data_IF_929666253525
#
_entry.id   IF_929666253525
#
_cell.length_a   1.000
_cell.length_b   1.000
_cell.length_c   1.000
_cell.angle_alpha   90.00
_cell.angle_beta   90.00
_cell.angle_gamma   90.00
#
_symmetry.space_group_name_H-M   'P 1'
#
loop_
_entity.id
_entity.type
_entity.pdbx_description
1 polymer ?
#
# COMPACT_ATOMS: atom_id res chain seq x y z
N UNK A 1 6.94 -55.20 37.00
CA UNK A 1 6.56 -53.99 35.91
C UNK A 1 5.99 -53.27 37.18
N UNK A 2 5.93 -52.33 38.15
CA UNK A 2 4.85 -51.88 39.00
C UNK A 2 4.25 -49.95 38.06
N UNK A 3 3.37 -50.10 37.69
CA UNK A 3 2.51 -49.31 37.50
C UNK A 3 2.12 -48.35 38.76
N UNK A 4 2.65 -46.99 38.31
CA UNK A 4 2.25 -45.83 39.77
C UNK A 4 1.26 -45.78 39.23
N UNK A 5 0.03 -45.60 39.80
CA UNK A 5 -1.38 -45.06 39.38
C UNK A 5 -1.05 -43.80 40.69
N UNK A 6 -0.59 -42.67 39.92
CA UNK A 6 -1.00 -41.20 40.56
C UNK A 6 -2.67 -40.82 40.51
N UNK A 7 -2.83 -41.12 41.51
CA UNK A 7 -4.52 -40.68 42.22
C UNK A 7 -4.11 -39.13 42.57
N UNK A 8 -4.14 -37.87 41.40
CA UNK A 8 -4.22 -36.58 42.05
C UNK A 8 -5.56 -36.71 42.90
N UNK A 9 -5.03 -36.15 43.94
CA UNK A 9 -6.02 -35.95 45.31
C UNK A 9 -6.19 -34.28 44.65
N UNK A 10 -7.21 -33.90 44.06
CA UNK A 10 -7.69 -32.38 43.83
C UNK A 10 -8.67 -32.05 44.83
N UNK A 11 -7.74 -30.95 45.60
CA UNK A 11 -8.63 -30.74 46.54
C UNK A 11 -9.45 -29.43 46.13
N UNK A 12 -10.52 -29.67 46.88
CA UNK A 12 -11.69 -28.41 46.26
C UNK A 12 -11.57 -27.22 46.18
N UNK A 13 -10.34 -26.34 46.99
CA UNK A 13 -9.87 -25.00 46.59
C UNK A 13 -9.04 -25.21 45.05
N UNK A 14 -8.55 -26.33 44.82
CA UNK A 14 -7.35 -26.32 43.42
C UNK A 14 -8.52 -26.38 42.41
N UNK A 15 -9.48 -27.22 42.89
CA UNK A 15 -11.11 -27.62 41.80
C UNK A 15 -11.45 -25.56 41.50
N UNK A 16 -11.58 -25.39 42.21
CA UNK A 16 -12.26 -23.80 42.69
C UNK A 16 -11.34 -23.21 41.68
N UNK A 17 -10.10 -23.23 42.05
CA UNK A 17 -8.93 -22.91 41.12
C UNK A 17 -9.21 -22.91 39.92
N UNK A 18 -8.75 -23.87 39.68
CA UNK A 18 -9.33 -24.77 38.27
C UNK A 18 -10.39 -24.52 37.05
N UNK A 19 -11.33 -24.06 37.63
CA UNK A 19 -13.25 -23.84 37.19
C UNK A 19 -12.87 -22.05 36.85
N UNK A 20 -12.10 -21.43 38.35
CA UNK A 20 -11.97 -19.94 38.04
C UNK A 20 -11.37 -19.67 36.57
N UNK A 21 -10.26 -20.29 36.71
CA UNK A 21 -9.21 -20.42 35.36
C UNK A 21 -9.80 -20.60 34.04
N UNK A 22 -10.37 -21.43 33.78
CA UNK A 22 -11.36 -22.00 32.56
C UNK A 22 -12.32 -20.92 32.64
N UNK A 23 -13.71 -20.54 32.97
CA UNK A 23 -13.65 -18.86 33.24
C UNK A 23 -13.53 -17.81 32.92
N UNK A 24 -12.56 -17.52 33.52
CA UNK A 24 -11.56 -15.96 32.64
C UNK A 24 -11.12 -16.45 31.20
N UNK A 25 -10.64 -17.51 30.78
CA UNK A 25 -10.49 -17.62 29.25
C UNK A 25 -11.69 -17.45 28.17
N UNK A 26 -12.84 -17.61 28.59
CA UNK A 26 -14.18 -17.29 27.51
C UNK A 26 -14.72 -15.80 27.29
N UNK A 27 -13.84 -14.81 27.63
CA UNK A 27 -13.30 -13.11 27.47
C UNK A 27 -13.00 -12.99 26.31
N UNK A 28 -13.01 -13.91 25.21
CA UNK A 28 -12.29 -14.00 23.98
C UNK A 28 -13.17 -12.86 23.31
N UNK A 29 -12.77 -11.65 22.66
CA UNK A 29 -13.44 -11.17 21.47
C UNK A 29 -14.82 -10.62 21.80
N UNK A 30 -15.68 -9.53 22.69
CA UNK A 30 -16.16 -8.50 21.89
C UNK A 30 -15.93 -7.75 21.29
N UNK A 31 -16.26 -7.66 19.35
CA UNK A 31 -16.12 -7.22 18.62
C UNK A 31 -16.49 -5.55 19.24
N UNK A 32 -16.03 -4.87 19.65
CA UNK A 32 -15.94 -3.49 19.92
C UNK A 32 -16.69 -2.76 18.72
N UNK A 33 -17.35 -1.78 18.79
CA UNK A 33 -18.11 -1.56 16.94
C UNK A 33 -17.28 -0.13 16.82
N UNK A 34 -16.36 -0.64 16.60
CA UNK A 34 -14.71 -0.31 16.18
C UNK A 34 -14.94 1.43 15.23
N UNK A 35 -14.14 2.30 15.22
CA UNK A 35 -14.49 3.27 14.14
C UNK A 35 -14.79 3.11 13.19
N UNK A 36 -16.08 4.02 12.10
CA UNK A 36 -16.50 3.93 11.04
C UNK A 36 -15.15 3.33 9.99
N UNK A 37 -15.25 1.98 9.42
CA UNK A 37 -14.74 1.69 7.87
C UNK A 37 -14.21 2.96 7.40
N UNK A 38 -13.03 2.94 7.15
CA UNK A 38 -12.29 3.86 5.83
C UNK A 38 -13.41 3.85 4.93
N UNK A 39 -13.73 4.99 3.85
CA UNK A 39 -14.54 4.99 2.60
C UNK A 39 -13.70 5.54 1.61
N UNK A 40 -13.35 4.95 0.22
CA UNK A 40 -12.23 5.48 -0.61
C UNK A 40 -13.34 6.21 -0.99
N UNK A 41 -11.85 7.59 -1.44
CA UNK A 41 -12.10 8.92 -1.95
C UNK A 41 -12.05 8.92 -3.89
N UNK A 42 -12.41 9.99 -4.22
CA UNK A 42 -12.04 9.79 -5.61
C UNK A 42 -10.90 10.20 -5.98
N UNK A 43 -10.27 9.09 -6.37
CA UNK A 43 -8.85 9.29 -7.41
C UNK A 43 -8.68 9.21 -8.73
N UNK A 44 -7.49 10.30 -8.82
CA UNK A 44 -7.32 10.88 -10.44
C UNK A 44 -5.48 11.19 -10.00
N UNK A 45 -5.29 10.87 -11.29
CA UNK A 45 -4.22 11.52 -11.42
C UNK A 45 -3.68 12.16 -12.68
N UNK A 46 -3.10 13.15 -13.46
CA UNK A 46 -2.89 13.94 -14.55
C UNK A 46 -1.49 14.70 -14.57
N UNK A 47 -1.32 14.49 -15.64
CA UNK A 47 0.80 14.81 -15.74
C UNK A 47 0.12 16.55 -15.85
N UNK A 48 0.92 17.82 -15.07
CA UNK A 48 0.47 19.07 -14.73
C UNK A 48 1.12 19.36 -16.10
N UNK A 49 0.09 20.31 -16.47
CA UNK A 49 0.81 21.05 -18.31
C UNK A 49 0.23 20.06 -19.38
N UNK A 50 -0.43 18.75 -19.04
CA UNK A 50 -1.11 18.00 -20.10
C UNK A 50 -0.48 17.10 -20.88
N UNK A 51 1.05 16.72 -21.15
CA UNK A 51 1.83 16.40 -22.21
C UNK A 51 2.76 15.30 -21.34
N UNK A 52 2.96 14.35 -22.12
CA UNK A 52 3.46 13.15 -21.71
C UNK A 52 4.31 13.06 -22.98
N UNK A 53 4.96 13.57 -23.57
CA UNK A 53 5.49 13.45 -24.98
C UNK A 53 6.98 14.44 -24.43
N UNK A 54 8.23 14.09 -24.41
CA UNK A 54 9.37 14.85 -23.93
C UNK A 54 10.43 14.80 -25.39
N UNK A 55 10.84 15.73 -25.31
CA UNK A 55 12.64 15.47 -26.55
C UNK A 55 13.36 15.31 -26.31
N UNK A 56 14.12 14.72 -27.17
CA UNK A 56 15.60 13.31 -26.70
C UNK A 56 16.51 14.74 -25.16
N UNK A 57 16.25 15.97 -25.09
CA UNK A 57 16.91 16.30 -24.27
C UNK A 57 16.47 15.84 -22.86
N UNK A 58 14.98 15.45 -22.96
CA UNK A 58 14.60 14.89 -21.60
C UNK A 58 13.85 16.17 -20.97
N UNK A 59 13.51 15.96 -19.44
CA UNK A 59 12.75 17.34 -19.27
C UNK A 59 12.45 16.75 -17.29
N UNK A 60 11.58 17.66 -16.99
CA UNK A 60 11.00 17.21 -15.80
C UNK A 60 9.28 17.31 -15.94
N UNK A 61 8.43 16.76 -15.16
CA UNK A 61 7.17 16.58 -14.91
C UNK A 61 6.73 16.24 -13.41
N UNK A 62 5.33 16.97 -13.24
CA UNK A 62 4.87 16.76 -12.64
C UNK A 62 3.78 15.98 -12.44
N UNK A 63 3.60 14.46 -11.47
CA UNK A 63 2.35 13.86 -11.66
C UNK A 63 1.22 14.07 -10.34
N UNK A 64 0.42 15.03 -10.42
CA UNK A 64 -0.53 15.78 -9.75
C UNK A 64 -1.98 15.00 -9.35
N UNK A 65 -1.40 14.18 -8.08
CA UNK A 65 -2.24 12.96 -7.53
C UNK A 65 -3.11 13.33 -6.51
N UNK A 66 -4.69 13.21 -7.05
CA UNK A 66 -5.69 13.67 -6.14
C UNK A 66 -6.48 11.87 -5.82
N UNK A 67 -6.04 12.07 -4.18
CA UNK A 67 -6.22 10.53 -3.27
C UNK A 67 -6.92 11.26 -2.10
N UNK A 68 -7.30 12.17 -2.07
CA UNK A 68 -8.20 12.44 -0.75
C UNK A 68 -7.10 12.21 0.70
N UNK A 69 -7.47 11.18 1.50
CA UNK A 69 -7.38 10.34 2.49
C UNK A 69 -6.60 9.08 2.38
N UNK A 70 -6.57 8.91 0.91
CA UNK A 70 -6.52 7.30 0.34
C UNK A 70 -5.22 7.21 0.22
N UNK A 71 -4.78 5.71 0.15
CA UNK A 71 -3.21 5.42 -0.12
C UNK A 71 -3.13 5.08 -1.87
N UNK A 72 -1.75 5.53 -2.29
CA UNK A 72 -1.15 5.30 -3.56
C UNK A 72 0.02 4.55 -3.34
N UNK A 73 0.14 3.98 -4.80
CA UNK A 73 1.99 3.14 -5.38
C UNK A 73 2.08 3.35 -6.78
N UNK A 74 3.33 3.63 -7.31
CA UNK A 74 3.65 3.68 -8.68
C UNK A 74 4.19 2.41 -8.88
N UNK A 75 3.85 2.20 -10.39
CA UNK A 75 4.08 1.03 -10.40
C UNK A 75 4.84 1.37 -12.49
N UNK A 76 6.16 0.88 -12.69
CA UNK A 76 6.67 1.48 -13.53
C UNK A 76 8.25 0.05 -13.91
N UNK A 77 8.48 0.45 -15.04
CA UNK A 77 9.93 -0.30 -15.49
C UNK A 77 11.24 0.14 -14.87
N UNK A 78 11.27 1.04 -14.38
CA UNK A 78 12.40 1.72 -13.61
C UNK A 78 13.39 1.50 -14.33
N UNK A 79 13.65 2.26 -15.85
CA UNK A 79 15.07 2.37 -15.98
C UNK A 79 15.65 3.50 -15.90
N UNK A 80 16.94 3.52 -16.21
CA UNK A 80 18.12 4.44 -15.28
C UNK A 80 17.73 5.61 -16.07
N UNK A 81 17.04 6.08 -17.07
CA UNK A 81 16.84 7.29 -17.33
C UNK A 81 15.73 8.05 -16.44
N UNK A 82 14.69 7.57 -16.35
CA UNK A 82 13.80 7.26 -15.28
C UNK A 82 14.72 7.79 -13.71
N UNK A 83 13.64 9.03 -13.32
CA UNK A 83 14.05 9.17 -11.78
C UNK A 83 12.39 9.56 -11.47
N UNK A 84 11.89 9.00 -10.51
CA UNK A 84 10.40 9.07 -9.40
C UNK A 84 11.17 9.02 -7.88
N UNK A 85 11.13 9.95 -7.09
CA UNK A 85 11.60 10.11 -5.85
C UNK A 85 10.22 9.80 -5.05
N UNK A 86 9.61 9.45 -5.21
CA UNK A 86 8.45 8.93 -4.04
C UNK A 86 7.58 7.64 -4.71
N UNK A 87 7.84 6.31 -4.62
CA UNK A 87 6.94 5.59 -5.03
C UNK A 87 5.69 5.16 -4.57
N UNK A 88 5.38 5.57 -3.28
CA UNK A 88 3.75 5.35 -2.59
C UNK A 88 3.96 6.48 -1.44
N UNK A 89 2.64 6.64 -1.06
CA UNK A 89 2.47 8.10 -0.39
C UNK A 89 0.70 7.63 0.23
N UNK A 90 0.30 8.08 1.00
CA UNK A 90 -0.86 8.87 0.99
C UNK A 90 -1.76 10.32 0.79
N UNK A 91 -2.86 10.26 0.36
CA UNK A 91 -3.41 12.08 -0.24
C UNK A 91 -2.92 12.42 -1.14
N UNK A 92 -3.29 13.41 -1.20
CA UNK A 92 -2.85 14.30 -2.43
C UNK A 92 -1.49 15.03 -2.57
N UNK A 93 -0.43 14.61 -3.89
CA UNK A 93 0.78 14.51 -3.63
C UNK A 93 1.00 14.97 -5.70
N UNK A 94 2.07 16.23 -5.31
CA UNK A 94 2.48 16.64 -6.29
C UNK A 94 3.60 15.63 -6.78
N UNK A 95 3.84 14.50 -7.83
CA UNK A 95 5.00 13.48 -7.62
C UNK A 95 5.55 14.31 -8.74
N UNK A 96 7.11 14.49 -8.49
CA UNK A 96 7.75 15.14 -9.56
C UNK A 96 8.74 13.70 -9.89
N UNK A 97 8.85 13.99 -11.44
CA UNK A 97 9.17 13.10 -11.88
C UNK A 97 10.64 13.72 -13.14
N UNK A 98 11.61 12.98 -13.69
CA UNK A 98 12.63 13.32 -14.04
C UNK A 98 13.24 12.53 -15.10
N UNK A 99 12.79 13.07 -16.09
CA UNK A 99 13.29 12.23 -17.58
C UNK A 99 14.75 12.33 -17.76
N UNK A 100 15.68 11.74 -18.04
CA UNK A 100 16.90 11.88 -18.79
C UNK A 100 17.24 11.90 -20.42
N UNK A 101 18.19 12.51 -20.98
CA UNK A 101 18.31 12.51 -22.67
C UNK A 101 18.21 11.54 -22.84
N UNK A 102 17.95 11.29 -23.75
CA UNK A 102 17.91 10.39 -24.87
C UNK A 102 19.06 10.28 -25.90
N UNK A 103 20.24 9.44 -25.97
CA UNK A 103 21.37 9.69 -26.54
C UNK A 103 21.28 8.45 -27.71
N UNK A 104 20.21 7.72 -27.61
CA UNK A 104 20.71 6.37 -28.61
C UNK A 104 20.49 6.75 -30.20
N UNK A 105 19.34 8.58 -30.42
CA UNK A 105 18.95 8.47 -31.49
C UNK A 105 17.48 7.87 -31.87
N UNK A 106 17.11 7.00 -30.93
CA UNK A 106 15.63 6.30 -31.44
C UNK A 106 14.91 6.70 -30.37
N UNK A 107 13.21 6.99 -30.72
CA UNK A 107 12.23 7.01 -29.33
C UNK A 107 11.88 6.05 -29.10
N UNK A 108 11.39 6.38 -27.48
CA UNK A 108 11.31 5.27 -26.24
C UNK A 108 10.64 5.71 -25.92
N UNK A 109 9.19 4.43 -25.34
CA UNK A 109 8.42 4.58 -24.44
C UNK A 109 8.52 3.96 -23.29
N UNK A 110 8.05 4.55 -21.88
CA UNK A 110 7.59 4.08 -21.03
C UNK A 110 6.28 3.69 -20.20
N UNK A 111 5.64 2.89 -19.77
CA UNK A 111 4.41 3.05 -19.21
C UNK A 111 5.04 3.51 -17.36
N UNK A 112 3.82 4.18 -16.76
CA UNK A 112 3.58 4.35 -15.20
C UNK A 112 2.46 4.19 -15.03
N UNK A 113 2.39 3.55 -14.02
CA UNK A 113 0.60 3.49 -13.74
C UNK A 113 0.53 3.71 -11.83
N UNK A 114 0.01 4.77 -11.40
CA UNK A 114 -0.52 5.42 -10.16
C UNK A 114 -1.65 4.40 -9.86
N UNK A 115 -1.32 3.49 -8.94
CA UNK A 115 -2.35 2.57 -8.64
C UNK A 115 -3.10 3.17 -6.88
N UNK A 116 -4.69 3.16 -6.69
CA UNK A 116 -5.09 3.77 -5.10
C UNK A 116 -5.22 2.32 -4.74
N UNK A 117 -5.20 2.74 -3.55
CA UNK A 117 -6.03 1.57 -2.57
C UNK A 117 -7.74 1.45 -2.88
N UNK A 118 -8.03 0.67 -1.88
CA UNK A 118 -9.40 0.20 -2.22
C UNK A 118 -9.91 -0.15 -3.99
N UNK A 119 -9.32 -0.65 -4.81
CA UNK A 119 -9.10 -1.53 -5.86
C UNK A 119 -9.90 -0.67 -6.62
N UNK A 120 -9.62 0.92 -6.39
CA UNK A 120 -10.41 1.38 -7.58
C UNK A 120 -9.38 1.46 -8.83
N UNK A 121 -10.05 1.75 -10.12
CA UNK A 121 -8.80 1.73 -11.46
C UNK A 121 -7.46 2.70 -10.85
N UNK A 122 -6.02 1.96 -11.92
CA UNK A 122 -5.45 2.75 -11.99
C UNK A 122 -5.07 3.71 -12.93
N UNK A 123 -4.26 4.36 -12.43
CA UNK A 123 -4.15 5.65 -13.89
C UNK A 123 -2.73 5.50 -14.51
N UNK A 124 -2.69 5.10 -15.81
CA UNK A 124 -1.73 4.64 -16.73
C UNK A 124 -1.30 6.53 -17.46
N UNK A 125 -0.03 6.64 -17.74
CA UNK A 125 0.61 7.33 -18.36
C UNK A 125 1.45 6.87 -19.16
N UNK A 126 1.92 6.99 -20.60
CA UNK A 126 2.64 6.36 -21.21
C UNK A 126 3.59 7.95 -21.48
N UNK A 127 4.78 7.83 -21.09
CA UNK A 127 5.82 8.67 -21.69
C UNK A 127 6.72 8.32 -22.71
N UNK A 128 6.33 9.02 -23.64
CA UNK A 128 6.98 9.09 -25.24
C UNK A 128 8.12 9.94 -24.86
N UNK A 129 9.87 9.79 -25.37
CA UNK A 129 10.70 10.79 -25.37
C UNK A 129 11.42 9.89 -26.96
N UNK A 130 11.83 11.35 -27.69
CA UNK A 130 12.06 11.51 -28.77
C UNK A 130 13.61 10.94 -29.03
#
# INVERSE_FOLDING_TARGET
MKTIDYKLKINPKLKLLLYVLIIGLASSCKKEVGSPKPLPTPFSAVVEGGGSSFPAAGGKLNIVISAGADGWWITSSQPDWLTITRMYGSGDFKLPVTIKANTTGQARVLTINVNPTFNLPPVTFNINQD
#
